data_IF_578607294716
#
_entry.id   IF_578607294716
#
_cell.length_a   1.000
_cell.length_b   1.000
_cell.length_c   1.000
_cell.angle_alpha   90.00
_cell.angle_beta   90.00
_cell.angle_gamma   90.00
#
_symmetry.space_group_name_H-M   'P 1'
#
loop_
_entity.id
_entity.type
_entity.pdbx_description
1 polymer ?
#
# COMPACT_ATOMS: atom_id res chain seq x y z
N UNK A 1 -33.38 -8.24 6.64
CA UNK A 1 -32.88 -8.79 7.07
C UNK A 1 -32.79 -9.33 8.71
N UNK A 2 -34.06 -10.17 9.02
CA UNK A 2 -34.45 -10.27 10.90
C UNK A 2 -33.47 -10.80 11.47
N UNK A 3 -33.83 -10.96 12.90
CA UNK A 3 -33.55 -11.40 14.16
C UNK A 3 -32.41 -12.57 13.57
N UNK A 4 -33.89 -13.56 13.28
CA UNK A 4 -33.22 -15.40 12.77
C UNK A 4 -31.89 -15.20 11.74
N UNK A 5 -31.93 -14.59 10.75
CA UNK A 5 -30.61 -14.82 10.34
C UNK A 5 -29.38 -14.07 10.43
N UNK A 6 -29.56 -13.52 11.67
CA UNK A 6 -28.33 -12.77 12.39
C UNK A 6 -28.23 -13.62 13.61
N UNK A 7 -28.84 -14.48 14.20
CA UNK A 7 -28.82 -15.53 15.33
C UNK A 7 -28.05 -17.04 14.79
N UNK A 8 -28.41 -17.16 13.70
CA UNK A 8 -27.63 -18.32 12.92
C UNK A 8 -26.45 -17.94 12.00
N UNK A 9 -26.20 -16.44 11.72
CA UNK A 9 -25.20 -16.27 11.31
C UNK A 9 -23.86 -15.70 12.44
N UNK A 10 -24.60 -15.79 13.84
CA UNK A 10 -23.48 -15.69 14.99
C UNK A 10 -22.40 -16.66 15.04
N UNK A 11 -22.33 -18.21 14.81
CA UNK A 11 -20.98 -18.62 14.58
C UNK A 11 -19.81 -18.14 13.74
N UNK A 12 -20.55 -17.53 13.32
CA UNK A 12 -19.37 -16.92 11.69
C UNK A 12 -19.03 -14.78 11.92
N UNK A 13 -19.63 -15.00 13.08
CA UNK A 13 -18.99 -13.80 13.61
C UNK A 13 -17.84 -13.60 13.80
N UNK A 14 -16.89 -14.74 14.41
CA UNK A 14 -15.50 -15.11 14.37
C UNK A 14 -14.83 -14.44 13.13
N UNK A 15 -15.02 -15.00 11.74
CA UNK A 15 -14.43 -14.93 10.86
C UNK A 15 -15.17 -13.36 9.98
N UNK A 16 -16.08 -13.08 10.39
CA UNK A 16 -16.57 -11.50 9.79
C UNK A 16 -15.71 -10.42 10.55
N UNK A 17 -15.29 -10.80 11.86
CA UNK A 17 -13.91 -10.18 12.39
C UNK A 17 -12.55 -9.65 11.78
N UNK A 18 -12.56 -11.17 11.51
CA UNK A 18 -11.36 -11.52 10.83
C UNK A 18 -10.82 -10.57 9.53
N UNK A 19 -11.95 -10.46 8.65
CA UNK A 19 -12.09 -10.14 7.37
C UNK A 19 -12.49 -8.30 7.42
N UNK A 20 -13.26 -7.79 8.58
CA UNK A 20 -13.07 -6.69 8.94
C UNK A 20 -11.60 -6.42 9.09
N UNK A 21 -10.35 -6.72 10.11
CA UNK A 21 -9.39 -6.49 10.63
C UNK A 21 -8.62 -6.36 9.38
N UNK A 22 -8.68 -7.18 8.41
CA UNK A 22 -7.76 -7.58 7.50
C UNK A 22 -7.87 -6.58 6.33
N UNK A 23 -9.41 -5.58 6.14
CA UNK A 23 -9.58 -4.51 5.37
C UNK A 23 -9.24 -3.44 6.09
N UNK A 24 -9.35 -3.17 7.57
CA UNK A 24 -8.12 -1.89 8.10
C UNK A 24 -7.10 -2.22 7.81
N UNK A 25 -6.27 -3.27 7.55
CA UNK A 25 -4.96 -3.29 7.33
C UNK A 25 -4.52 -2.95 5.71
N UNK A 26 -5.40 -3.18 5.58
CA UNK A 26 -5.31 -3.25 3.69
C UNK A 26 -5.13 -1.50 3.13
N UNK A 27 -6.55 -0.93 3.69
CA UNK A 27 -6.63 0.11 4.20
C UNK A 27 -5.45 1.48 3.90
N UNK A 28 -5.12 1.19 5.33
CA UNK A 28 -3.83 1.24 6.12
C UNK A 28 -2.53 1.32 5.50
N UNK A 29 -2.35 0.11 4.85
CA UNK A 29 -1.03 -0.01 3.66
C UNK A 29 -1.25 0.74 2.86
N UNK A 30 -2.47 0.70 2.31
CA UNK A 30 -2.45 1.48 0.93
C UNK A 30 -2.14 2.98 1.22
N UNK A 31 -3.11 3.83 2.38
CA UNK A 31 -2.97 4.98 2.10
C UNK A 31 -1.33 5.27 2.90
N UNK A 32 -0.61 4.45 3.29
CA UNK A 32 1.15 4.35 3.48
C UNK A 32 1.74 4.27 2.30
N UNK A 33 1.40 3.22 1.32
CA UNK A 33 1.94 2.79 0.26
C UNK A 33 1.83 4.20 -0.68
N UNK A 34 0.96 4.48 -1.24
CA UNK A 34 0.71 5.45 -2.06
C UNK A 34 1.18 6.94 -1.46
N UNK A 35 1.14 6.81 -0.49
CA UNK A 35 1.92 8.71 0.39
C UNK A 35 2.38 9.17 -0.76
N UNK A 36 2.54 10.50 -1.06
CA UNK A 36 3.18 10.95 -1.93
C UNK A 36 4.37 11.46 -1.05
N UNK A 37 4.38 11.94 0.52
CA UNK A 37 5.60 12.48 1.13
C UNK A 37 6.09 11.07 1.69
N UNK A 38 5.89 10.10 1.66
CA UNK A 38 7.19 8.55 1.42
C UNK A 38 7.75 8.26 -0.32
N UNK A 39 6.52 8.47 -1.14
CA UNK A 39 7.20 7.91 -2.28
C UNK A 39 8.89 9.25 -2.66
N UNK A 40 8.37 10.60 -2.15
CA UNK A 40 9.61 11.57 -2.92
C UNK A 40 10.19 11.69 -1.85
N UNK A 41 10.15 10.95 -0.91
CA UNK A 41 11.91 10.72 0.01
C UNK A 41 12.59 9.24 -0.34
N UNK A 42 11.55 8.16 -1.15
CA UNK A 42 11.91 6.98 -1.38
C UNK A 42 12.51 7.70 -2.95
N UNK A 43 12.28 8.42 -3.79
CA UNK A 43 13.15 9.27 -4.94
C UNK A 43 14.39 9.89 -4.74
N UNK A 44 14.41 10.42 -3.70
CA UNK A 44 15.62 11.37 -2.69
C UNK A 44 16.83 10.15 -2.70
N UNK A 45 16.19 8.91 -2.10
CA UNK A 45 16.54 7.86 -1.78
C UNK A 45 17.67 7.29 -2.63
N UNK A 46 16.99 7.26 -3.68
CA UNK A 46 17.30 6.33 -5.45
C UNK A 46 18.44 7.35 -5.53
N UNK A 47 17.96 8.52 -5.69
CA UNK A 47 19.43 10.09 -6.48
C UNK A 47 20.55 9.73 -5.50
N UNK A 48 20.66 9.16 -4.17
CA UNK A 48 21.73 9.17 -3.31
C UNK A 48 22.41 8.24 -3.70
N UNK A 49 21.30 7.14 -3.91
CA UNK A 49 22.24 5.80 -4.46
C UNK A 49 22.94 5.87 -5.58
N UNK A 50 22.42 7.05 -6.51
CA UNK A 50 22.59 7.16 -7.96
C UNK A 50 23.85 7.94 -7.56
N UNK A 51 24.06 8.88 -7.13
CA UNK A 51 25.31 9.78 -6.05
C UNK A 51 26.41 9.04 -5.80
N UNK A 52 26.01 8.00 -4.90
CA UNK A 52 27.29 7.03 -4.33
C UNK A 52 27.50 5.87 -5.24
N UNK A 53 26.97 5.57 -6.41
CA UNK A 53 27.60 4.26 -7.12
C UNK A 53 26.71 3.07 -6.43
N UNK A 54 26.00 3.29 -5.87
CA UNK A 54 25.41 1.79 -5.27
C UNK A 54 24.49 0.95 -5.87
N UNK A 55 23.51 2.04 -6.95
CA UNK A 55 22.60 1.55 -7.81
C UNK A 55 22.89 1.94 -8.86
N UNK A 56 23.12 0.75 -10.17
CA UNK A 56 23.17 1.56 -11.33
C UNK A 56 22.44 2.05 -12.20
N UNK A 57 22.42 2.66 -13.33
CA UNK A 57 21.76 3.69 -14.10
C UNK A 57 20.41 3.01 -14.22
N UNK A 58 20.51 1.79 -14.76
CA UNK A 58 19.20 0.82 -15.08
C UNK A 58 18.60 0.71 -14.18
N UNK A 59 18.71 0.51 -12.89
CA UNK A 59 18.42 0.14 -11.80
C UNK A 59 17.88 1.77 -11.13
N UNK A 60 18.28 2.36 -11.21
CA UNK A 60 18.07 3.75 -10.75
C UNK A 60 16.60 3.99 -11.29
N UNK A 61 16.59 3.94 -12.66
CA UNK A 61 15.50 4.24 -13.67
C UNK A 61 14.14 3.51 -13.43
N UNK A 62 14.61 1.70 -13.40
CA UNK A 62 13.44 1.10 -12.89
C UNK A 62 12.56 1.46 -12.19
N UNK A 63 13.65 1.49 -10.65
CA UNK A 63 13.13 2.34 -9.30
C UNK A 63 12.32 3.45 -9.75
N UNK A 64 12.82 4.65 -9.95
CA UNK A 64 12.20 5.57 -10.22
C UNK A 64 10.51 5.74 -11.08
N UNK A 65 10.98 4.79 -12.35
CA UNK A 65 9.74 4.53 -12.80
C UNK A 65 8.45 4.06 -12.07
N UNK A 66 8.64 2.86 -11.06
CA UNK A 66 7.76 2.27 -10.46
C UNK A 66 7.43 3.03 -9.76
N UNK A 67 8.15 3.98 -8.80
CA UNK A 67 7.64 5.13 -7.88
C UNK A 67 6.72 6.24 -8.30
N UNK A 68 6.92 6.75 -9.63
CA UNK A 68 6.24 7.73 -10.15
C UNK A 68 5.19 7.12 -10.66
N UNK A 69 4.80 6.02 -11.38
CA UNK A 69 3.81 5.07 -11.55
C UNK A 69 2.73 5.13 -10.39
N UNK A 70 3.33 4.91 -9.22
CA UNK A 70 2.64 5.04 -7.51
C UNK A 70 2.05 6.40 -7.35
N UNK A 71 2.80 7.33 -7.61
CA UNK A 71 2.32 8.77 -7.31
C UNK A 71 1.51 9.16 -8.92
N UNK A 72 1.34 8.69 -9.81
CA UNK A 72 0.09 8.21 -10.67
C UNK A 72 -1.53 8.10 -10.25
N UNK A 73 -1.29 6.86 -9.71
CA UNK A 73 -2.02 5.99 -9.19
C UNK A 73 -3.34 6.68 -8.68
N UNK A 74 -2.70 7.73 -7.58
CA UNK A 74 -3.22 8.79 -6.58
C UNK A 74 -3.96 9.47 -7.07
N UNK A 75 -3.16 9.85 -7.82
CA UNK A 75 -3.85 11.40 -8.73
C UNK A 75 -5.35 11.51 -9.60
N UNK A 76 -5.77 9.99 -10.31
CA UNK A 76 -6.89 9.32 -10.48
C UNK A 76 -8.28 8.96 -9.66
#
# INVERSE_FOLDING_TARGET
MGLVSGLLGLPLAPVRGVVWLARQIQDQAEEQYYDPARIRAELEAVDEARRNGTLTEEECVERENELLQRLMVRRT
#
